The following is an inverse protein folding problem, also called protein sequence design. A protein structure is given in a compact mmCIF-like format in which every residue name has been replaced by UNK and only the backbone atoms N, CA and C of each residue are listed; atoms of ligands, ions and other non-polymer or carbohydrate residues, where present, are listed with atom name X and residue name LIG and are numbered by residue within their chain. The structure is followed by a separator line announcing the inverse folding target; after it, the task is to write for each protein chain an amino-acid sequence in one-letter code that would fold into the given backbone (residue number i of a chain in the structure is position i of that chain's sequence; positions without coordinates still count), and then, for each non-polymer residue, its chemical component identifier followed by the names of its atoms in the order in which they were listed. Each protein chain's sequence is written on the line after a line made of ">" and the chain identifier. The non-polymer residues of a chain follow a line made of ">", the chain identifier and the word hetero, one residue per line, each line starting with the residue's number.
data_IF_293680234485
#
_entry.id   IF_293680234485
#
_cell.length_a   1.000
_cell.length_b   1.000
_cell.length_c   1.000
_cell.angle_alpha   90.00
_cell.angle_beta   90.00
_cell.angle_gamma   90.00
#
_symmetry.space_group_name_H-M   'P 1'
#
loop_
_entity.id
_entity.type
_entity.pdbx_description
1 polymer ?
#
# COMPACT_ATOMS: atom_id res chain seq x y z
N UNK A 1 -12.33 3.26 -2.52
CA UNK A 1 -11.57 1.88 -3.63
C UNK A 1 -12.41 0.71 -3.34
N UNK A 2 -13.03 0.10 -2.60
CA UNK A 2 -13.42 -0.96 -2.10
C UNK A 2 -14.67 -1.28 -2.27
N UNK A 3 -15.64 0.29 -1.91
CA UNK A 3 -17.49 0.32 -2.30
C UNK A 3 -17.02 0.19 -4.01
N UNK A 4 -16.56 0.78 -4.73
CA UNK A 4 -16.27 0.76 -6.22
C UNK A 4 -15.99 -0.47 -6.99
N UNK A 5 -14.98 -1.48 -5.89
CA UNK A 5 -14.87 -2.70 -6.89
C UNK A 5 -16.09 -3.57 -7.22
N UNK A 6 -16.75 -3.44 -5.06
CA UNK A 6 -17.99 -4.22 -5.10
C UNK A 6 -19.12 -3.89 -5.57
N UNK A 7 -19.38 -2.95 -5.96
CA UNK A 7 -20.24 -2.47 -7.17
C UNK A 7 -20.33 -2.59 -8.36
N UNK A 8 -19.11 -2.76 -8.89
CA UNK A 8 -18.36 -3.20 -10.34
C UNK A 8 -18.73 -5.02 -10.28
N UNK A 9 -18.41 -5.72 -9.51
CA UNK A 9 -18.40 -7.10 -9.28
C UNK A 9 -20.17 -7.36 -9.22
N UNK A 10 -20.67 -6.37 -8.67
CA UNK A 10 -22.32 -6.26 -8.76
C UNK A 10 -22.48 -6.67 -10.37
N UNK A 11 -22.42 -5.30 -11.10
CA UNK A 11 -22.11 -5.03 -12.14
C UNK A 11 -22.13 -5.85 -13.21
N UNK A 12 -21.54 -6.60 -13.30
CA UNK A 12 -20.32 -8.07 -14.06
C UNK A 12 -21.23 -8.92 -13.51
N UNK A 13 -22.30 -9.44 -12.59
CA UNK A 13 -23.28 -10.19 -12.33
C UNK A 13 -22.43 -11.55 -11.78
N UNK A 14 -21.27 -11.12 -10.98
CA UNK A 14 -20.82 -12.06 -9.81
C UNK A 14 -21.66 -11.91 -8.65
N UNK A 15 -21.95 -13.01 -8.17
CA UNK A 15 -22.95 -12.84 -6.78
C UNK A 15 -22.72 -12.49 -5.26
N UNK A 16 -22.17 -11.23 -5.29
CA UNK A 16 -21.28 -10.79 -3.83
C UNK A 16 -22.09 -10.74 -3.20
N UNK A 17 -22.09 -10.35 -2.22
CA UNK A 17 -22.91 -10.66 -1.26
C UNK A 17 -22.17 -9.36 0.17
N UNK A 18 -23.22 -8.75 0.98
CA UNK A 18 -22.76 -7.73 2.11
C UNK A 18 -22.04 -8.78 3.41
N UNK A 19 -22.34 -9.68 3.46
CA UNK A 19 -21.96 -10.58 4.34
C UNK A 19 -19.76 -10.89 4.09
N UNK A 20 -19.81 -11.50 2.69
CA UNK A 20 -18.47 -11.72 1.84
C UNK A 20 -17.56 -10.65 2.08
N UNK A 21 -18.15 -9.18 1.68
CA UNK A 21 -17.34 -8.11 1.55
C UNK A 21 -17.02 -7.49 3.26
N UNK A 22 -17.85 -8.44 4.12
CA UNK A 22 -17.47 -7.79 5.59
C UNK A 22 -16.22 -8.43 5.88
N UNK A 23 -16.40 -9.94 5.58
CA UNK A 23 -15.26 -10.68 5.36
C UNK A 23 -13.83 -10.26 4.82
N UNK A 24 -14.05 -9.61 3.63
CA UNK A 24 -12.90 -9.24 3.24
C UNK A 24 -12.24 -7.56 3.79
N UNK A 25 -12.87 -7.17 4.45
CA UNK A 25 -12.88 -5.89 5.24
C UNK A 25 -11.60 -6.32 6.67
N UNK A 26 -12.70 -7.42 7.03
CA UNK A 26 -12.48 -8.09 8.63
C UNK A 26 -10.60 -8.93 8.24
N UNK A 27 -10.21 -9.07 7.21
CA UNK A 27 -9.60 -9.83 6.45
C UNK A 27 -8.10 -8.87 6.54
N UNK A 28 -8.82 -7.67 6.02
CA UNK A 28 -7.71 -6.64 5.45
C UNK A 28 -7.70 -5.64 7.41
N UNK A 29 -8.36 -5.76 8.35
CA UNK A 29 -7.92 -4.87 9.26
C UNK A 29 -7.18 -5.78 10.16
N UNK A 30 -7.54 -7.27 10.14
CA UNK A 30 -6.32 -7.95 10.65
C UNK A 30 -4.96 -8.46 9.80
N UNK A 31 -4.67 -7.46 9.17
CA UNK A 31 -3.29 -7.25 8.32
C UNK A 31 -3.21 -8.77 7.53
N UNK A 32 -3.96 -9.64 6.81
CA UNK A 32 -3.88 -10.51 6.31
C UNK A 32 -2.94 -10.11 4.62
N UNK A 33 -3.32 -9.31 4.72
CA UNK A 33 -2.36 -8.64 3.17
C UNK A 33 -2.45 -7.09 3.41
N UNK A 34 -0.69 -6.71 3.29
CA UNK A 34 0.09 -5.66 3.47
C UNK A 34 0.82 -5.07 2.01
N UNK A 35 0.29 -4.28 1.87
CA UNK A 35 1.55 -3.65 0.88
C UNK A 35 1.78 -4.09 -0.81
N UNK A 36 0.40 -5.40 -0.66
CA UNK A 36 0.84 -6.73 -1.84
C UNK A 36 -0.27 -6.35 -2.58
N UNK A 37 -0.60 -6.18 -3.68
CA UNK A 37 -1.71 -6.74 -5.15
C UNK A 37 -2.10 -8.33 -5.65
N UNK A 38 -1.16 -8.85 -5.16
CA UNK A 38 -1.31 -9.81 -5.40
C UNK A 38 -1.86 -11.00 -4.63
N UNK A 39 -1.92 -10.64 -3.40
CA UNK A 39 -1.78 -11.04 -1.87
C UNK A 39 -3.59 -10.44 -1.77
N UNK A 40 -3.93 -9.27 -2.46
CA UNK A 40 -4.86 -8.63 -2.35
C UNK A 40 -6.07 -9.64 -2.79
N UNK A 41 -5.51 -9.57 -4.69
CA UNK A 41 -6.75 -10.02 -5.31
C UNK A 41 -6.90 -11.68 -4.47
N UNK A 42 -5.77 -12.27 -4.28
CA UNK A 42 -6.24 -13.72 -3.33
C UNK A 42 -6.81 -13.63 -2.61
N UNK A 43 -6.94 -13.10 -1.64
CA UNK A 43 -7.91 -12.71 -0.87
C UNK A 43 -9.62 -12.32 -0.90
N UNK A 44 -9.31 -11.29 -1.59
CA UNK A 44 -10.68 -10.69 -2.49
C UNK A 44 -10.98 -11.94 -2.97
N UNK A 45 -10.65 -12.52 -4.23
CA UNK A 45 -11.41 -13.86 -4.35
C UNK A 45 -11.81 -14.84 -3.72
N UNK A 46 -11.01 -15.20 -2.45
CA UNK A 46 -11.41 -16.29 -1.69
C UNK A 46 -12.63 -15.87 -1.08
N UNK A 47 -11.90 -14.34 0.02
CA UNK A 47 -13.56 -13.51 0.44
C UNK A 47 -14.88 -13.52 -0.35
N UNK A 48 -14.81 -13.38 -1.76
CA UNK A 48 -16.10 -12.95 -2.60
C UNK A 48 -16.71 -14.27 -3.33
N UNK A 49 -15.90 -14.59 -4.01
CA UNK A 49 -15.97 -15.80 -4.89
C UNK A 49 -16.53 -17.21 -4.51
N UNK A 50 -17.82 -17.57 -4.66
CA UNK A 50 -18.06 -18.70 -3.79
C UNK A 50 -18.33 -20.08 -4.93
N UNK A 51 -18.24 -19.38 -6.06
CA UNK A 51 -18.04 -20.83 -6.95
C UNK A 51 -17.60 -20.40 -8.44
N UNK A 52 -16.85 -21.29 -8.86
CA UNK A 52 -15.75 -20.71 -10.18
C UNK A 52 -16.30 -20.77 -11.16
N UNK A 53 -17.63 -20.67 -11.25
CA UNK A 53 -18.40 -20.12 -12.56
C UNK A 53 -18.42 -18.66 -12.39
N UNK A 54 -18.00 -17.77 -11.58
CA UNK A 54 -18.16 -16.74 -11.46
C UNK A 54 -16.46 -16.05 -11.55
N UNK A 55 -14.97 -16.53 -11.33
CA UNK A 55 -13.18 -16.68 -11.20
C UNK A 55 -13.54 -15.73 -12.69
N UNK A 56 -14.32 -15.75 -13.82
CA UNK A 56 -13.25 -15.21 -15.16
C UNK A 56 -14.08 -13.66 -14.99
N UNK A 57 -15.11 -13.77 -14.77
CA UNK A 57 -15.54 -12.63 -14.56
C UNK A 57 -15.36 -11.48 -13.23
N UNK A 58 -14.77 -11.94 -11.94
CA UNK A 58 -13.58 -11.31 -11.02
C UNK A 58 -12.56 -10.79 -11.45
N UNK A 59 -11.87 -12.13 -12.37
CA UNK A 59 -10.55 -11.86 -12.64
C UNK A 59 -10.41 -10.78 -13.81
N UNK A 60 -11.56 -10.30 -14.76
CA UNK A 60 -11.81 -9.47 -15.72
C UNK A 60 -12.00 -7.94 -14.65
N UNK A 61 -12.96 -7.56 -13.25
CA UNK A 61 -13.36 -6.88 -13.00
C UNK A 61 -12.01 -6.15 -11.93
N UNK A 62 -11.79 -7.22 -11.70
CA UNK A 62 -10.21 -6.68 -10.27
C UNK A 62 -8.83 -6.32 -11.53
N UNK A 63 -8.63 -6.95 -12.97
CA UNK A 63 -8.16 -6.20 -13.71
C UNK A 63 -8.39 -5.15 -14.12
N UNK A 64 -9.24 -5.00 -14.17
CA UNK A 64 -10.30 -3.10 -14.80
C UNK A 64 -9.92 -2.78 -13.38
N UNK A 65 -10.45 -2.42 -12.38
CA UNK A 65 -10.22 -1.61 -11.51
C UNK A 65 -9.27 -1.22 -10.74
N UNK A 66 -8.43 -2.61 -10.97
CA UNK A 66 -6.52 -2.36 -10.17
C UNK A 66 -5.76 -1.72 -11.56
N UNK A 67 -5.97 -1.88 -12.74
CA UNK A 67 -5.29 -1.30 -14.04
C UNK A 67 -4.47 -0.12 -13.26
N UNK A 68 -3.08 -0.58 -13.34
CA UNK A 68 -2.34 0.94 -13.22
C UNK A 68 -2.35 1.27 -11.09
N UNK A 69 -3.06 0.49 -11.22
CA UNK A 69 -2.74 0.21 -9.64
C UNK A 69 -1.03 -0.74 -9.03
N UNK A 70 -1.04 -1.43 -10.25
CA UNK A 70 -0.04 -2.09 -10.23
C UNK A 70 1.25 -1.82 -9.94
N UNK A 71 1.26 -0.59 -10.77
CA UNK A 71 2.72 0.56 -11.31
C UNK A 71 2.54 1.10 -10.09
N UNK A 72 2.00 1.20 -9.16
CA UNK A 72 2.22 2.06 -7.87
C UNK A 72 2.20 1.23 -6.57
N UNK A 73 2.16 0.15 -6.69
CA UNK A 73 2.00 -1.08 -5.90
C UNK A 73 3.71 -1.82 -5.85
N UNK A 74 4.14 -1.67 -6.89
CA UNK A 74 5.62 -2.23 -7.36
C UNK A 74 6.39 -0.94 -6.37
N UNK A 75 7.63 -1.93 -5.62
CA UNK A 75 8.78 -0.99 -5.17
C UNK A 75 9.09 0.14 -5.95
N UNK A 76 9.02 0.33 -6.73
CA UNK A 76 9.24 1.89 -7.92
C UNK A 76 8.21 2.96 -7.70
N UNK A 77 7.27 2.54 -7.19
CA UNK A 77 6.23 3.64 -7.12
C UNK A 77 6.87 5.09 -6.34
N UNK A 78 7.75 4.43 -5.57
CA UNK A 78 7.78 6.23 -5.13
C UNK A 78 9.28 6.74 -5.86
N UNK A 79 9.06 7.68 -6.68
CA UNK A 79 9.78 8.06 -7.47
C UNK A 79 10.32 9.11 -6.47
N UNK A 80 11.29 8.96 -5.75
CA UNK A 80 11.48 9.94 -4.85
C UNK A 80 12.28 11.22 -5.07
N UNK A 81 12.42 11.38 -6.74
CA UNK A 81 12.33 12.36 -7.35
C UNK A 81 11.30 13.78 -7.07
N UNK A 82 9.99 13.49 -7.05
CA UNK A 82 9.22 14.20 -7.26
C UNK A 82 8.18 14.33 -6.07
N UNK A 83 8.74 13.63 -4.69
CA UNK A 83 7.84 14.17 -3.22
C UNK A 83 8.23 15.75 -2.89
N UNK A 84 7.45 16.61 -2.85
CA UNK A 84 7.44 17.88 -2.48
C UNK A 84 7.74 18.09 -0.91
N UNK A 85 8.81 18.76 -0.71
CA UNK A 85 9.16 18.90 0.64
C UNK A 85 8.50 19.27 1.66
N UNK A 86 7.37 20.24 1.48
CA UNK A 86 6.51 20.71 2.24
C UNK A 86 5.46 19.84 2.59
N UNK A 87 6.03 18.70 1.84
CA UNK A 87 4.73 17.30 2.45
C UNK A 87 5.27 16.71 3.40
N UNK A 88 6.30 16.26 3.22
CA UNK A 88 7.56 15.56 4.14
C UNK A 88 7.45 16.53 5.24
N UNK A 89 7.40 17.96 5.34
CA UNK A 89 7.98 18.52 6.74
C UNK A 89 6.52 18.47 7.46
N UNK A 90 5.14 18.35 6.60
CA UNK A 90 4.06 18.28 7.25
C UNK A 90 3.44 16.75 7.85
N UNK A 91 4.31 15.97 7.16
CA UNK A 91 4.04 14.59 7.62
C UNK A 91 4.92 14.28 9.04
N UNK A 92 6.42 14.76 8.97
CA UNK A 92 7.23 14.63 10.17
C UNK A 92 6.75 15.09 10.99
N UNK A 93 5.96 16.70 11.13
CA UNK A 93 5.31 17.49 12.60
C UNK A 93 3.95 16.52 13.29
N UNK A 94 3.44 15.61 12.18
CA UNK A 94 1.93 14.96 12.65
C UNK A 94 2.25 13.73 13.07
N UNK A 95 3.47 12.90 12.71
CA UNK A 95 3.78 11.75 12.68
C UNK A 95 4.90 11.72 14.13
N UNK A 96 5.81 12.68 14.26
CA UNK A 96 6.61 12.36 14.84
C UNK A 96 6.48 12.73 16.27
N UNK A 97 7.03 12.01 17.39
CA UNK A 97 6.64 12.11 18.90
C UNK A 97 7.81 13.23 19.59
N UNK A 98 7.84 13.74 20.03
CA UNK A 98 8.63 15.17 20.71
C UNK A 98 10.12 14.22 21.31
N UNK A 99 9.99 13.25 21.80
CA UNK A 99 11.53 12.76 21.51
C UNK A 99 12.32 12.48 20.18
N UNK A 100 11.45 11.62 19.28
CA UNK A 100 12.13 11.88 17.77
C UNK A 100 12.14 13.58 16.85
N UNK A 101 11.09 14.39 17.40
CA UNK A 101 12.06 15.78 17.19
C UNK A 101 13.33 16.26 17.46
N UNK A 102 12.86 15.69 18.80
CA UNK A 102 14.85 16.39 19.31
C UNK A 102 15.52 15.75 18.57
N UNK A 103 15.74 14.43 18.29
CA UNK A 103 16.51 13.36 17.16
C UNK A 103 16.66 14.28 16.31
N UNK A 104 15.41 14.62 15.61
CA UNK A 104 16.14 15.46 14.49
C UNK A 104 16.59 16.57 14.13
N UNK A 105 16.36 17.31 15.71
CA UNK A 105 17.37 18.21 15.49
C UNK A 105 18.75 18.28 16.05
N UNK A 106 18.79 17.21 16.59
CA UNK A 106 20.34 16.46 17.51
C UNK A 106 20.82 16.43 16.29
N UNK A 107 20.34 15.52 14.94
CA UNK A 107 21.22 15.21 13.72
C UNK A 107 21.29 16.52 13.08
N UNK A 108 20.71 17.74 12.85
CA UNK A 108 21.09 19.53 12.26
C UNK A 108 20.22 19.23 11.70
N UNK A 109 18.73 18.91 12.07
CA UNK A 109 17.41 19.34 11.59
C UNK A 109 17.23 18.85 10.27
N UNK A 110 15.45 18.79 10.02
CA UNK A 110 14.92 18.60 8.72
C UNK A 110 16.25 18.11 7.58
N UNK A 111 17.33 19.14 7.38
CA UNK A 111 17.55 19.17 6.09
C UNK A 111 18.56 18.21 5.66
N UNK A 112 19.23 17.62 7.01
CA UNK A 112 19.91 16.88 7.01
C UNK A 112 19.33 15.61 7.65
N UNK A 113 18.56 15.45 7.92
CA UNK A 113 17.50 14.02 7.84
C UNK A 113 17.23 13.72 6.40
N UNK A 114 17.08 14.64 5.47
CA UNK A 114 16.85 14.56 4.18
C UNK A 114 17.73 14.01 3.34
N UNK A 115 19.34 14.52 3.78
CA UNK A 115 20.13 14.58 2.91
C UNK A 115 20.54 13.14 3.46
N UNK A 116 21.07 12.47 4.52
CA UNK A 116 20.89 10.73 4.80
C UNK A 116 19.89 10.16 4.25
N UNK A 117 18.66 10.81 4.21
CA UNK A 117 17.77 10.06 3.80
C UNK A 117 18.22 9.40 2.24
N UNK A 118 18.48 10.29 1.39
CA UNK A 118 18.79 10.44 -0.15
C UNK A 118 20.49 9.58 0.13
N UNK A 119 21.08 9.26 0.95
CA UNK A 119 22.26 8.88 0.61
C UNK A 119 21.47 7.02 0.77
N UNK A 120 21.04 7.06 1.57
CA UNK A 120 20.28 6.04 2.19
C UNK A 120 19.88 5.15 1.09
N UNK A 121 18.71 5.94 0.34
CA UNK A 121 17.50 5.28 -0.94
C UNK A 121 18.77 5.09 -1.97
N UNK A 122 20.08 6.25 -2.47
CA UNK A 122 20.99 5.93 -3.26
C UNK A 122 22.07 4.71 -2.94
N UNK A 123 22.30 4.17 -2.16
CA UNK A 123 22.96 3.14 -1.06
C UNK A 123 22.19 1.83 -1.59
N UNK A 124 21.17 2.13 -1.73
CA UNK A 124 20.12 1.22 -1.82
C UNK A 124 19.61 0.51 -3.29
N UNK A 125 20.48 -0.36 -3.38
CA UNK A 125 19.89 -1.15 -5.03
C UNK A 125 19.28 -2.38 -4.44
N UNK A 126 18.51 -2.85 -3.78
CA UNK A 126 17.52 -3.90 -4.30
C UNK A 126 16.44 -3.93 -3.24
N UNK A 127 15.63 -4.70 -2.99
CA UNK A 127 14.79 -4.93 -1.42
C UNK A 127 15.38 -5.27 -0.73
N UNK A 128 14.87 -4.72 0.68
CA UNK A 128 15.59 -5.42 1.85
C UNK A 128 14.42 -5.49 2.97
N UNK A 129 14.17 -6.31 3.28
CA UNK A 129 13.61 -6.91 4.60
C UNK A 129 14.26 -7.10 5.72
N UNK A 130 13.69 -6.42 6.75
CA UNK A 130 14.22 -6.74 7.79
C UNK A 130 15.67 -5.88 8.32
N UNK A 131 15.68 -4.75 8.75
CA UNK A 131 17.04 -3.99 9.01
C UNK A 131 16.74 -2.76 9.60
N UNK A 132 17.28 -2.10 10.75
CA UNK A 132 17.56 -0.61 11.21
C UNK A 132 18.20 0.04 10.24
N UNK A 133 18.90 -0.42 9.54
CA UNK A 133 19.33 0.88 8.54
C UNK A 133 19.17 0.54 7.07
N UNK A 134 18.06 0.04 6.71
CA UNK A 134 17.84 0.05 5.23
C UNK A 134 16.12 0.33 5.32
N UNK A 135 15.90 0.77 4.03
CA UNK A 135 14.29 1.56 4.28
C UNK A 135 13.62 0.25 3.60
N UNK A 136 12.44 -0.50 4.29
CA UNK A 136 11.78 -1.52 3.40
C UNK A 136 11.68 -2.61 4.63
N UNK A 137 10.10 -2.58 4.88
CA UNK A 137 10.04 -4.01 5.56
C UNK A 137 9.72 -5.08 4.51
#
# INVERSE_FOLDING_TARGET
>A
MFIPFFLELKAARVPVSLREYLSLLEGLEAGLVDYDVEAFYYLARAALVKDERHIDRFDQVFAHVFKGVEALGGSDAVDVANIPEEWLRRLAEKHLTEEEKKLVEALGGFDKLMETLKQRLEEQKGRHQGGSKWIGT
#
